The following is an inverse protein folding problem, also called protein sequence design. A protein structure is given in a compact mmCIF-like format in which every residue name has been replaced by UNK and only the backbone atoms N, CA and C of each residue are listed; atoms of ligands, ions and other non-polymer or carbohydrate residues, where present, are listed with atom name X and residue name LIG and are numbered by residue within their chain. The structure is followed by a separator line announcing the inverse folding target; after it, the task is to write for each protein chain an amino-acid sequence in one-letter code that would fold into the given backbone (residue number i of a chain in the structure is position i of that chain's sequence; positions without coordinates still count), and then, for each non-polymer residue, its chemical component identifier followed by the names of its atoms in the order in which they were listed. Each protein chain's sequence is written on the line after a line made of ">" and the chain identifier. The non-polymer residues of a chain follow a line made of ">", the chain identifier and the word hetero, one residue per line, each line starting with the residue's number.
data_IF_457189714383
#
_entry.id   IF_457189714383
#
_cell.length_a   1.000
_cell.length_b   1.000
_cell.length_c   1.000
_cell.angle_alpha   90.00
_cell.angle_beta   90.00
_cell.angle_gamma   90.00
#
_symmetry.space_group_name_H-M   'P 1'
#
loop_
_entity.id
_entity.type
_entity.pdbx_description
1 polymer ?
#
# COMPACT_ATOMS: atom_id res chain seq x y z
N UNK A 1 -10.71 26.76 18.42
CA UNK A 1 -9.51 26.00 17.87
C UNK A 1 -8.20 26.20 17.47
N UNK A 2 -7.70 25.84 17.84
CA UNK A 2 -5.76 26.10 17.00
C UNK A 2 -5.87 25.58 15.85
N UNK A 3 -5.67 25.91 14.65
CA UNK A 3 -5.22 25.18 13.59
C UNK A 3 -3.99 25.53 12.96
N UNK A 4 -2.88 25.78 13.41
CA UNK A 4 -1.87 26.27 13.54
C UNK A 4 -0.66 24.99 13.49
N UNK A 5 -0.11 24.83 13.11
CA UNK A 5 0.91 23.57 12.83
C UNK A 5 1.82 23.16 14.04
N UNK A 6 1.89 22.17 15.14
CA UNK A 6 2.72 22.28 15.93
C UNK A 6 4.32 22.42 15.65
N UNK A 7 5.55 22.70 16.48
CA UNK A 7 6.68 22.44 16.02
C UNK A 7 7.17 21.48 15.46
N UNK A 8 6.63 20.43 15.75
CA UNK A 8 7.30 19.05 15.04
C UNK A 8 6.60 18.87 13.56
N UNK A 9 5.25 19.09 13.47
CA UNK A 9 4.83 19.21 11.99
C UNK A 9 5.49 19.97 11.57
N UNK A 10 6.15 21.45 11.79
CA UNK A 10 6.49 22.92 10.78
C UNK A 10 8.52 21.91 10.43
N UNK A 11 8.70 21.51 11.64
CA UNK A 11 9.76 20.86 11.24
C UNK A 11 10.01 19.18 9.75
N UNK A 12 8.98 18.84 10.34
CA UNK A 12 8.26 17.42 9.14
C UNK A 12 8.15 18.18 8.07
N UNK A 13 7.44 19.40 7.72
CA UNK A 13 7.11 20.62 6.55
C UNK A 13 8.09 20.89 6.42
N UNK A 14 9.47 21.32 7.22
CA UNK A 14 10.55 22.06 6.45
C UNK A 14 11.99 20.78 5.62
N UNK A 15 11.33 19.57 6.29
CA UNK A 15 12.24 18.37 5.76
C UNK A 15 11.69 18.00 4.69
N UNK A 16 10.57 17.59 4.75
CA UNK A 16 9.75 17.31 3.67
C UNK A 16 10.07 18.13 2.47
N UNK A 17 9.66 19.67 2.35
CA UNK A 17 10.07 20.04 1.60
C UNK A 17 11.34 20.77 0.82
N UNK A 18 12.10 20.21 1.92
CA UNK A 18 13.90 20.96 1.53
C UNK A 18 14.15 19.26 0.57
N UNK A 19 13.51 18.00 0.79
CA UNK A 19 14.00 16.60 0.37
C UNK A 19 13.33 16.93 -1.42
N UNK A 20 11.77 17.07 -1.06
CA UNK A 20 11.14 17.03 -2.45
C UNK A 20 12.09 18.45 -3.76
N UNK A 21 12.66 19.44 -3.24
CA UNK A 21 13.61 20.26 -3.62
C UNK A 21 14.93 19.86 -4.29
N UNK A 22 15.11 18.55 -3.65
CA UNK A 22 16.26 17.87 -3.59
C UNK A 22 16.54 16.54 -4.79
N UNK A 23 15.65 15.75 -4.34
CA UNK A 23 15.14 14.00 -4.65
C UNK A 23 14.13 14.24 -5.73
N UNK A 24 13.26 15.28 -5.81
CA UNK A 24 11.90 15.19 -6.96
C UNK A 24 11.61 16.70 -7.54
N UNK A 25 12.71 16.98 -7.94
CA UNK A 25 12.46 18.25 -8.73
C UNK A 25 11.51 17.97 -10.01
N UNK A 26 11.27 18.90 -10.74
CA UNK A 26 9.87 19.17 -11.41
C UNK A 26 10.23 17.77 -12.72
N UNK A 27 11.42 17.97 -13.29
CA UNK A 27 12.04 17.10 -13.76
C UNK A 27 12.58 15.80 -13.73
N UNK A 28 12.45 15.07 -12.42
CA UNK A 28 12.41 13.51 -12.40
C UNK A 28 10.92 13.10 -12.60
N UNK A 29 10.03 13.60 -13.77
CA UNK A 29 9.39 13.22 -14.24
C UNK A 29 9.57 12.50 -15.33
N UNK A 30 10.80 12.68 -15.87
CA UNK A 30 10.94 12.24 -17.37
C UNK A 30 11.42 10.99 -17.00
N UNK A 31 12.49 10.92 -15.77
CA UNK A 31 12.65 9.65 -15.27
C UNK A 31 11.85 8.75 -14.78
N UNK A 32 10.52 9.31 -14.23
CA UNK A 32 9.70 8.49 -14.05
C UNK A 32 8.83 8.20 -14.94
N UNK A 33 8.48 8.95 -16.20
CA UNK A 33 8.26 7.96 -17.46
C UNK A 33 8.55 6.75 -17.71
N UNK A 34 10.02 6.88 -17.51
CA UNK A 34 10.97 5.79 -18.27
C UNK A 34 11.00 4.47 -17.29
N UNK A 35 10.72 4.48 -15.84
CA UNK A 35 11.08 4.13 -15.48
C UNK A 35 9.58 2.80 -15.03
N UNK A 36 9.66 1.63 -15.68
CA UNK A 36 8.92 0.54 -15.52
C UNK A 36 8.29 0.16 -14.42
N UNK A 37 8.91 0.57 -13.47
CA UNK A 37 8.28 0.11 -12.15
C UNK A 37 7.44 1.49 -11.59
N UNK A 38 7.56 2.79 -11.89
CA UNK A 38 7.66 3.97 -11.09
C UNK A 38 7.81 4.36 -10.12
N UNK A 39 8.80 3.34 -9.03
CA UNK A 39 10.07 3.50 -8.43
C UNK A 39 11.13 4.11 -8.98
N UNK A 40 11.86 4.82 -7.92
CA UNK A 40 13.32 5.29 -8.24
C UNK A 40 13.87 4.82 -6.85
N UNK A 41 14.78 3.66 -6.81
CA UNK A 41 15.36 3.29 -5.71
C UNK A 41 16.44 4.50 -4.77
N UNK A 42 16.97 5.18 -5.08
CA UNK A 42 17.59 5.93 -4.77
C UNK A 42 16.72 7.32 -3.94
N UNK A 43 15.60 7.49 -4.11
CA UNK A 43 14.74 8.43 -3.63
C UNK A 43 14.10 7.75 -2.41
N UNK A 44 13.45 6.52 -3.09
CA UNK A 44 12.92 5.35 -1.81
C UNK A 44 13.86 4.97 -0.53
N UNK A 45 15.34 4.69 -0.96
CA UNK A 45 16.02 4.49 0.03
C UNK A 45 16.46 6.13 1.34
N UNK A 46 16.27 6.91 0.42
CA UNK A 46 16.58 7.93 1.08
C UNK A 46 15.73 8.37 2.11
N UNK A 47 14.17 7.94 1.49
CA UNK A 47 12.73 8.51 2.18
C UNK A 47 12.68 7.22 3.51
N UNK A 48 12.75 6.19 3.07
CA UNK A 48 13.16 5.32 4.08
C UNK A 48 14.06 5.94 5.38
N UNK A 49 15.35 6.01 4.93
CA UNK A 49 16.47 6.61 5.91
C UNK A 49 15.94 8.09 6.85
N UNK A 50 14.40 8.48 6.18
CA UNK A 50 14.00 9.20 6.90
C UNK A 50 12.98 8.94 8.05
N UNK A 51 12.35 8.03 8.01
CA UNK A 51 11.33 7.02 8.60
C UNK A 51 10.07 7.27 8.10
N UNK A 52 9.67 7.85 7.26
CA UNK A 52 8.98 8.50 6.39
C UNK A 52 7.39 7.36 6.02
N UNK A 53 7.98 5.97 5.87
CA UNK A 53 7.43 4.95 5.80
C UNK A 53 6.70 4.56 7.25
N UNK A 54 7.29 4.90 7.70
CA UNK A 54 7.10 4.12 9.80
C UNK A 54 6.08 5.42 9.95
N UNK A 55 5.77 6.55 10.07
CA UNK A 55 4.92 7.78 10.41
C UNK A 55 4.01 7.26 10.60
N UNK A 56 2.70 6.49 10.31
CA UNK A 56 1.92 5.69 10.76
C UNK A 56 1.96 4.17 11.54
N UNK A 57 3.36 3.43 11.44
CA UNK A 57 3.61 2.35 11.68
C UNK A 57 3.71 2.67 13.52
N UNK A 58 2.95 2.01 14.14
CA UNK A 58 3.13 2.46 16.12
C UNK A 58 4.29 2.21 16.25
N UNK A 59 5.12 2.75 17.46
CA UNK A 59 6.15 2.49 18.10
C UNK A 59 6.88 1.26 18.58
N UNK A 60 5.79 0.51 18.96
CA UNK A 60 6.03 -1.22 19.08
C UNK A 60 6.35 -1.70 17.78
N UNK A 61 5.86 -1.79 16.49
CA UNK A 61 6.43 -2.46 15.35
C UNK A 61 7.71 -1.19 14.83
N UNK A 62 8.43 -0.70 15.38
CA UNK A 62 9.39 0.07 15.01
C UNK A 62 8.62 0.90 13.80
N UNK A 63 8.13 1.89 13.84
CA UNK A 63 7.53 3.27 12.95
C UNK A 63 7.84 4.43 14.41
N UNK A 64 6.71 5.31 13.96
CA UNK A 64 6.62 6.68 14.76
C UNK A 64 5.31 6.78 15.39
N UNK A 65 4.73 6.31 14.88
CA UNK A 65 2.89 5.91 15.84
C UNK A 65 2.71 7.60 16.01
N UNK A 66 2.60 8.40 14.86
CA UNK A 66 2.23 9.96 14.64
C UNK A 66 0.67 9.67 13.95
N UNK A 67 0.25 10.62 13.98
CA UNK A 67 -1.44 10.52 13.87
C UNK A 67 -1.59 10.94 12.12
N UNK A 68 -2.77 10.77 11.96
CA UNK A 68 -2.95 11.65 10.60
C UNK A 68 -2.94 12.37 9.82
N UNK A 69 -3.03 13.28 11.06
CA UNK A 69 -2.84 14.92 10.98
C UNK A 69 -1.19 15.40 10.40
N UNK A 70 -0.60 14.56 11.39
CA UNK A 70 0.87 14.30 11.45
C UNK A 70 1.22 14.37 10.19
N UNK A 71 0.83 12.89 9.69
CA UNK A 71 1.17 12.42 8.77
C UNK A 71 0.36 13.47 7.05
N UNK A 72 -0.55 13.74 7.23
CA UNK A 72 -1.16 14.50 6.14
C UNK A 72 -0.19 16.06 5.67
N UNK A 73 0.80 16.59 7.23
CA UNK A 73 2.02 17.67 6.45
C UNK A 73 2.62 17.12 6.05
N UNK A 74 3.03 16.06 6.30
CA UNK A 74 4.16 15.32 4.92
C UNK A 74 3.60 15.48 3.87
N UNK A 75 2.69 14.59 3.64
CA UNK A 75 1.84 14.04 2.26
C UNK A 75 1.56 15.41 1.48
N UNK A 76 1.23 16.51 1.92
CA UNK A 76 1.01 17.91 1.53
C UNK A 76 2.54 18.41 0.89
N UNK A 77 3.29 18.10 1.55
CA UNK A 77 4.83 18.45 0.83
C UNK A 77 5.03 17.53 -0.24
N UNK A 78 4.88 16.42 0.05
CA UNK A 78 5.13 15.35 -1.08
C UNK A 78 4.47 15.04 -2.54
N UNK A 79 3.40 15.70 -1.95
CA UNK A 79 2.34 16.34 -3.46
C UNK A 79 2.93 17.37 -3.95
N UNK A 80 3.97 18.38 -3.75
CA UNK A 80 4.27 19.49 -4.53
C UNK A 80 5.08 18.91 -5.99
N UNK A 81 5.87 17.71 -5.91
CA UNK A 81 6.80 17.53 -7.06
C UNK A 81 6.31 15.81 -7.74
N UNK A 82 6.79 15.58 -8.49
CA UNK A 82 6.68 14.19 -8.91
C UNK A 82 7.66 12.77 -8.31
N UNK A 83 7.27 13.23 -6.72
CA UNK A 83 7.68 11.93 -5.84
C UNK A 83 7.32 10.24 -6.61
N UNK A 84 8.65 10.33 -6.69
CA UNK A 84 8.68 8.53 -7.51
C UNK A 84 8.41 7.84 -6.54
N UNK A 85 7.35 6.33 -6.24
CA UNK A 85 7.31 5.77 -5.66
C UNK A 85 6.02 5.36 -4.89
N UNK A 86 6.05 3.90 -3.96
CA UNK A 86 4.37 3.41 -3.73
C UNK A 86 4.75 4.42 -1.69
N UNK A 87 4.72 5.67 -1.92
CA UNK A 87 4.98 6.24 -1.03
C UNK A 87 3.25 5.69 -0.20
N UNK A 88 2.33 6.50 -0.93
CA UNK A 88 0.86 6.43 -0.46
C UNK A 88 0.39 5.27 -0.11
N UNK A 89 0.52 4.14 -1.22
CA UNK A 89 0.32 3.00 -1.39
C UNK A 89 0.58 2.33 -0.44
N UNK A 90 1.82 1.99 0.03
CA UNK A 90 2.81 1.45 1.41
C UNK A 90 2.72 1.86 2.48
N UNK A 91 2.83 2.91 2.73
CA UNK A 91 3.12 3.37 3.94
C UNK A 91 1.70 4.41 4.46
N UNK A 92 0.84 4.66 3.86
CA UNK A 92 -0.85 4.95 4.27
C UNK A 92 -1.26 3.64 3.98
N UNK A 93 -2.26 3.43 2.96
CA UNK A 93 -3.13 2.06 2.33
C UNK A 93 -2.90 0.60 3.14
N UNK A 94 -1.38 0.81 2.83
CA UNK A 94 -0.92 -1.16 3.72
C UNK A 94 -1.02 -0.95 4.86
N UNK A 95 0.04 0.07 5.33
CA UNK A 95 0.02 0.43 7.23
C UNK A 95 -1.57 -0.35 7.95
N UNK A 96 -2.48 0.96 6.89
CA UNK A 96 -3.87 0.96 7.55
C UNK A 96 -4.40 -0.38 7.29
N UNK A 97 -4.26 -1.30 6.12
CA UNK A 97 -5.15 -2.12 5.78
C UNK A 97 -4.10 -3.19 7.08
N UNK A 98 -3.03 -3.21 6.95
CA UNK A 98 -2.08 -4.60 8.13
C UNK A 98 -2.32 -4.47 9.52
N UNK A 99 -2.42 -2.97 9.88
CA UNK A 99 -3.29 -2.61 11.19
C UNK A 99 -4.74 -3.07 11.90
N UNK A 100 -5.44 -2.95 10.74
CA UNK A 100 -7.27 -3.71 10.91
C UNK A 100 -7.01 -5.15 10.76
N UNK A 101 -6.63 -5.81 9.74
CA UNK A 101 -6.84 -6.99 9.40
C UNK A 101 -5.80 -8.05 10.45
N UNK A 102 -4.06 -7.67 10.48
CA UNK A 102 -3.74 -8.18 10.72
C UNK A 102 -3.66 -9.07 12.82
N UNK A 103 -2.57 -10.33 12.85
CA UNK A 103 -3.10 -10.61 13.63
C UNK A 103 -1.84 -9.71 14.28
N UNK A 104 -1.34 -10.06 15.95
CA UNK A 104 -0.65 -9.21 16.20
C UNK A 104 0.88 -9.72 15.89
N UNK A 105 1.24 -11.37 15.38
CA UNK A 105 2.71 -11.69 14.80
C UNK A 105 2.72 -10.70 13.33
N UNK A 106 1.40 -11.10 13.07
CA UNK A 106 1.28 -10.94 11.34
C UNK A 106 1.81 -9.14 11.37
N UNK A 107 1.14 -8.30 12.21
CA UNK A 107 1.57 -6.65 12.39
C UNK A 107 3.08 -6.55 11.97
N UNK A 108 3.53 -7.24 13.72
CA UNK A 108 5.34 -7.30 14.02
C UNK A 108 6.17 -7.38 13.04
N UNK A 109 5.71 -8.43 12.09
CA UNK A 109 6.23 -8.84 10.71
C UNK A 109 6.29 -8.07 10.20
N UNK A 110 5.19 -7.47 9.26
CA UNK A 110 4.59 -6.76 8.31
C UNK A 110 5.08 -5.32 8.27
N UNK A 111 4.58 -4.69 9.88
CA UNK A 111 4.86 -3.50 9.27
C UNK A 111 6.38 -2.95 9.70
N UNK A 112 6.93 -3.90 11.06
CA UNK A 112 8.19 -3.28 10.72
C UNK A 112 9.42 -3.47 9.48
N UNK A 113 8.90 -4.31 8.62
CA UNK A 113 9.47 -4.61 7.41
C UNK A 113 9.10 -3.21 6.39
N UNK A 114 6.92 -2.65 6.57
CA UNK A 114 7.14 -1.83 5.92
C UNK A 114 7.71 -0.56 6.63
N UNK A 115 8.15 -0.35 7.81
CA UNK A 115 8.73 0.92 7.91
C UNK A 115 10.16 1.24 7.61
N UNK A 116 10.60 0.53 6.95
CA UNK A 116 12.29 0.00 6.92
C UNK A 116 12.22 0.44 5.46
N UNK A 117 11.06 -0.16 4.73
CA UNK A 117 10.73 0.15 3.31
C UNK A 117 11.65 -1.05 2.33
N UNK A 118 11.82 -1.89 3.42
CA UNK A 118 12.13 -3.66 3.11
C UNK A 118 10.71 -4.41 2.68
N UNK A 119 9.18 -4.12 2.90
CA UNK A 119 8.28 -4.83 2.27
C UNK A 119 7.54 -3.51 1.65
N UNK A 120 7.13 -3.88 0.70
CA UNK A 120 6.47 -2.23 -0.04
C UNK A 120 4.60 -3.13 -0.28
N UNK A 121 3.77 -2.39 0.43
CA UNK A 121 2.34 -2.73 -0.23
C UNK A 121 1.65 -2.17 -0.72
N UNK A 122 0.27 -2.69 -1.05
CA UNK A 122 -0.77 -1.99 -1.40
C UNK A 122 -1.93 -2.74 -1.64
N UNK A 123 -3.11 -2.04 -1.59
CA UNK A 123 -4.46 -2.60 -1.74
C UNK A 123 -4.90 -2.88 -2.96
N UNK A 124 -5.57 -4.08 -2.76
CA UNK A 124 -6.24 -4.61 -4.04
C UNK A 124 -7.66 -5.10 -3.99
N UNK A 125 -8.65 -4.18 -3.65
CA UNK A 125 -9.81 -3.76 -3.02
C UNK A 125 -11.19 -3.96 -4.21
N UNK A 126 -11.15 -3.10 -5.48
CA UNK A 126 -11.74 -3.01 -6.15
C UNK A 126 -11.96 -4.45 -7.41
N UNK A 127 -13.00 -5.07 -7.40
CA UNK A 127 -13.10 -6.00 -8.35
C UNK A 127 -14.00 -5.27 -9.75
N UNK A 128 -13.82 -6.14 -11.16
CA UNK A 128 -14.17 -5.85 -12.17
C UNK A 128 -15.29 -4.76 -12.74
N UNK A 129 -16.36 -5.30 -11.72
CA UNK A 129 -17.87 -4.57 -11.33
C UNK A 129 -17.86 -3.04 -11.49
N UNK A 130 -16.11 -2.95 -10.80
CA UNK A 130 -16.05 -1.31 -10.38
C UNK A 130 -17.26 -0.65 -9.37
N UNK A 131 -17.72 -1.84 -8.26
CA UNK A 131 -18.44 -1.44 -7.08
C UNK A 131 -17.73 -1.25 -5.82
N UNK A 132 -18.61 -0.08 -5.51
CA UNK A 132 -17.50 0.79 -3.82
C UNK A 132 -18.21 0.10 -3.09
N UNK A 133 -17.41 -0.64 -2.01
CA UNK A 133 -17.85 -1.28 -0.83
C UNK A 133 -17.74 -2.43 -0.84
N UNK A 134 -17.72 -3.41 0.52
CA UNK A 134 -17.68 -5.11 0.50
C UNK A 134 -18.42 -6.00 -0.38
N UNK A 135 -19.85 -5.12 -0.74
CA UNK A 135 -20.57 -5.60 -1.73
C UNK A 135 -20.13 -5.69 -3.13
N UNK A 136 -19.35 -5.02 -3.37
CA UNK A 136 -18.74 -5.26 -4.69
C UNK A 136 -17.75 -6.18 -4.44
N UNK A 137 -17.03 -6.95 -3.96
CA UNK A 137 -16.14 -7.58 -3.66
C UNK A 137 -16.67 -9.39 -4.35
N UNK A 138 -16.43 -9.31 -5.27
CA UNK A 138 -16.76 -11.17 -6.03
C UNK A 138 -15.64 -11.48 -5.94
N UNK A 139 -14.66 -11.86 -5.31
CA UNK A 139 -12.80 -12.18 -5.95
C UNK A 139 -13.54 -13.79 -4.80
N UNK A 140 -13.15 -14.85 -4.68
CA UNK A 140 -13.77 -15.76 -3.83
C UNK A 140 -12.38 -16.52 -3.32
N UNK A 141 -11.97 -16.93 -2.22
CA UNK A 141 -10.73 -17.60 -1.82
C UNK A 141 -11.22 -19.08 -1.93
N UNK A 142 -9.73 -20.21 -2.80
CA UNK A 142 -10.58 -21.46 -2.69
C UNK A 142 -9.68 -22.33 -1.98
N UNK A 143 -10.01 -22.60 -0.35
CA UNK A 143 -9.23 -23.13 0.84
C UNK A 143 -8.31 -24.30 -0.30
N UNK A 144 -7.35 -24.80 0.48
CA UNK A 144 -6.21 -25.73 -0.12
C UNK A 144 -5.51 -26.88 1.28
N UNK A 145 -4.86 -27.35 0.77
CA UNK A 145 -4.26 -28.05 2.41
C UNK A 145 -3.53 -27.52 2.83
N UNK A 146 -2.56 -26.49 2.08
CA UNK A 146 -1.57 -25.22 2.54
C UNK A 146 -1.95 -24.08 2.36
N UNK A 147 -3.12 -23.90 2.40
CA UNK A 147 -3.72 -22.49 2.55
C UNK A 147 -4.71 -21.87 2.09
N UNK A 148 -4.60 -20.81 1.22
CA UNK A 148 -5.81 -20.15 0.57
C UNK A 148 -5.21 -20.43 -1.15
N UNK A 149 -6.04 -20.20 -2.10
CA UNK A 149 -5.56 -19.85 -3.68
C UNK A 149 -6.72 -18.73 -3.86
N UNK A 150 -6.26 -17.24 -4.39
CA UNK A 150 -7.39 -16.71 -4.80
C UNK A 150 -6.93 -16.76 -6.86
N UNK A 151 -8.12 -16.40 -7.26
CA UNK A 151 -8.46 -16.26 -8.70
C UNK A 151 -9.52 -14.75 -9.19
N UNK A 152 -9.11 -14.21 -10.12
CA UNK A 152 -9.87 -12.86 -10.07
C UNK A 152 -8.79 -12.17 -10.69
N UNK A 153 -9.95 -10.85 -11.40
CA UNK A 153 -8.77 -9.58 -11.45
C UNK A 153 -9.17 -8.63 -10.82
N UNK A 154 -8.01 -7.94 -10.24
CA UNK A 154 -8.16 -6.58 -9.09
C UNK A 154 -8.13 -5.21 -10.69
N UNK A 155 -8.87 -4.59 -10.92
CA UNK A 155 -8.24 -2.90 -11.57
C UNK A 155 -7.47 -1.93 -10.57
N UNK A 156 -7.22 -1.14 -11.26
CA UNK A 156 -7.25 0.23 -10.30
C UNK A 156 -6.36 0.35 -9.32
N UNK A 157 -5.43 -0.97 -8.91
CA UNK A 157 -4.49 -1.31 -7.55
C UNK A 157 -3.17 -0.26 -8.28
N UNK A 158 -3.02 1.03 -6.96
CA UNK A 158 -2.26 1.59 -7.07
C UNK A 158 -0.79 1.22 -6.81
N UNK A 159 0.28 1.38 -7.59
CA UNK A 159 1.76 1.20 -7.57
C UNK A 159 2.04 -0.26 -7.90
N UNK A 160 1.39 -1.34 -8.11
CA UNK A 160 0.61 -2.44 -8.14
C UNK A 160 2.40 -3.56 -8.85
N UNK A 161 3.03 -2.28 -9.49
CA UNK A 161 4.29 -3.13 -10.39
C UNK A 161 5.56 -2.58 -9.65
N UNK A 162 5.63 -2.15 -8.08
CA UNK A 162 6.45 -1.78 -7.60
C UNK A 162 6.48 -2.40 -6.25
N UNK A 163 5.36 -3.20 -5.88
CA UNK A 163 5.28 -4.12 -4.81
C UNK A 163 5.82 -5.52 -4.35
N UNK A 164 5.94 -5.67 -2.93
CA UNK A 164 6.54 -6.87 -2.68
C UNK A 164 4.99 -7.68 -2.12
N UNK A 165 3.96 -7.19 -2.21
CA UNK A 165 3.24 -7.26 -1.30
C UNK A 165 1.62 -6.76 -1.72
N UNK A 166 0.71 -7.93 -2.02
CA UNK A 166 -0.35 -7.18 -1.93
C UNK A 166 -1.47 -7.43 -0.95
N UNK A 167 -2.07 -6.73 -0.40
CA UNK A 167 -3.06 -6.51 0.58
C UNK A 167 -4.75 -7.15 -0.51
N UNK A 168 -5.28 -8.07 -0.80
CA UNK A 168 -6.31 -8.27 -1.53
C UNK A 168 -7.71 -8.30 -0.63
N UNK A 169 -8.25 -7.95 -1.18
CA UNK A 169 -10.17 -8.36 -0.48
C UNK A 169 -10.65 -9.80 -1.20
N UNK A 170 -11.31 -10.74 -0.19
CA UNK A 170 -11.84 -11.48 -1.09
C UNK A 170 -13.14 -12.21 -0.14
N UNK A 171 -14.08 -12.51 -0.93
CA UNK A 171 -15.09 -12.83 0.14
C UNK A 171 -15.75 -13.99 -0.03
N UNK A 172 -15.47 -14.21 1.72
CA UNK A 172 -15.29 -15.35 2.57
C UNK A 172 -16.45 -16.20 2.73
N UNK A 173 -17.74 -15.40 2.72
CA UNK A 173 -18.81 -15.90 3.32
C UNK A 173 -19.74 -15.05 2.34
N UNK A 174 -21.23 -15.84 2.51
CA UNK A 174 -22.36 -15.69 1.95
C UNK A 174 -22.71 -14.27 1.81
N UNK A 175 -22.59 -13.42 3.19
CA UNK A 175 -22.87 -12.01 3.33
C UNK A 175 -22.19 -11.01 2.53
N UNK A 176 -23.03 -10.08 1.68
CA UNK A 176 -22.16 -8.97 1.23
C UNK A 176 -20.69 -7.97 1.89
N UNK A 177 -21.04 -8.58 3.44
CA UNK A 177 -20.08 -8.07 4.32
C UNK A 177 -18.95 -9.01 5.01
N UNK A 178 -19.50 -10.05 4.41
CA UNK A 178 -18.31 -11.30 4.33
C UNK A 178 -16.97 -11.01 3.60
N UNK A 179 -16.01 -9.98 4.15
CA UNK A 179 -14.87 -9.94 3.38
C UNK A 179 -13.97 -10.00 4.46
N UNK A 180 -12.92 -10.22 3.93
CA UNK A 180 -11.47 -10.71 4.48
C UNK A 180 -10.35 -10.63 3.56
N UNK A 181 -9.35 -9.76 3.98
CA UNK A 181 -7.97 -9.47 3.32
C UNK A 181 -6.98 -10.92 3.52
N UNK A 182 -6.43 -10.71 2.19
CA UNK A 182 -5.27 -11.37 2.26
C UNK A 182 -4.04 -11.05 1.51
N UNK A 183 -3.00 -11.41 1.94
CA UNK A 183 -1.84 -11.14 1.48
C UNK A 183 -1.02 -12.28 0.52
N UNK A 184 -0.81 -11.43 -0.28
CA UNK A 184 0.07 -12.48 -1.42
C UNK A 184 1.12 -11.97 -2.11
N UNK A 185 2.37 -12.46 -2.19
CA UNK A 185 3.29 -12.07 -2.50
C UNK A 185 3.05 -11.50 -4.31
N UNK A 186 3.84 -10.58 -4.53
CA UNK A 186 3.63 -10.10 -6.12
C UNK A 186 4.40 -10.45 -6.90
N UNK A 187 5.76 -11.35 -6.97
CA UNK A 187 6.02 -11.88 -7.53
C UNK A 187 5.70 -14.02 -7.43
N UNK A 188 4.68 -14.14 -6.75
CA UNK A 188 4.11 -15.67 -6.85
C UNK A 188 3.64 -15.99 -8.12
N UNK A 189 4.01 -17.16 -8.11
CA UNK A 189 3.34 -18.00 -9.34
C UNK A 189 1.83 -18.04 -9.30
N UNK A 190 1.52 -17.41 -10.57
CA UNK A 190 0.11 -17.00 -10.71
C UNK A 190 -0.42 -15.77 -10.61
N UNK A 191 0.48 -14.77 -9.77
CA UNK A 191 -0.26 -13.14 -10.16
C UNK A 191 0.72 -12.58 -11.33
N UNK A 192 0.00 -11.09 -11.84
CA UNK A 192 0.34 -11.02 -12.93
C UNK A 192 0.18 -9.61 -12.93
N UNK A 193 0.67 -8.36 -13.62
CA UNK A 193 0.10 -7.28 -13.16
C UNK A 193 0.26 -6.47 -14.47
N UNK A 194 -0.73 -5.59 -14.76
CA UNK A 194 -0.62 -4.73 -15.98
C UNK A 194 -0.50 -3.47 -15.66
N UNK A 195 -0.30 -2.52 -16.09
CA UNK A 195 -0.53 -0.94 -16.22
C UNK A 195 -1.07 -0.21 -17.06
N UNK A 196 -2.05 0.42 -16.15
CA UNK A 196 -3.39 0.68 -17.16
C UNK A 196 -2.77 1.73 -17.91
N UNK A 197 -3.44 2.43 -19.33
CA UNK A 197 -2.88 3.05 -20.31
C UNK A 197 -3.71 4.50 -20.23
N UNK A 198 -3.11 5.47 -20.79
CA UNK A 198 -4.32 6.93 -20.93
C UNK A 198 -4.00 7.50 -19.47
N UNK A 199 -5.44 7.61 -19.00
CA UNK A 199 -5.60 8.92 -18.37
C UNK A 199 -5.56 8.14 -16.35
N UNK A 200 -5.50 6.50 -16.74
CA UNK A 200 -4.92 5.48 -15.26
C UNK A 200 -3.89 5.23 -15.50
N UNK A 201 -2.84 5.80 -16.04
CA UNK A 201 -1.37 5.09 -16.07
C UNK A 201 -0.68 5.00 -15.36
N UNK A 202 -1.29 5.43 -13.79
CA UNK A 202 -0.68 5.83 -12.57
C UNK A 202 -1.11 4.84 -11.64
N UNK A 203 -2.25 3.48 -12.36
CA UNK A 203 -2.51 2.35 -12.05
C UNK A 203 -2.67 1.62 -12.75
N UNK A 204 -2.25 0.18 -11.51
CA UNK A 204 -2.33 -1.43 -11.94
C UNK A 204 -3.74 -2.54 -12.16
N UNK A 205 -3.46 -3.13 -13.12
CA UNK A 205 -4.38 -4.30 -12.89
C UNK A 205 -3.56 -5.44 -12.58
N UNK A 206 -3.91 -5.81 -11.50
CA UNK A 206 -3.65 -7.21 -11.01
C UNK A 206 -4.40 -8.58 -11.39
N UNK A 207 -3.92 -9.34 -12.31
CA UNK A 207 -4.64 -10.71 -12.24
C UNK A 207 -4.06 -12.23 -11.28
N UNK A 208 -4.90 -12.66 -10.73
CA UNK A 208 -4.83 -13.47 -9.66
C UNK A 208 -5.39 -15.09 -10.81
N UNK A 209 -4.35 -15.92 -10.68
CA UNK A 209 -4.56 -17.37 -11.53
C UNK A 209 -4.28 -18.49 -10.47
N UNK A 210 -5.06 -19.05 -9.37
CA UNK A 210 -4.26 -19.71 -8.15
C UNK A 210 -3.06 -19.29 -7.48
N UNK A 211 -3.03 -17.94 -7.43
CA UNK A 211 -2.12 -17.57 -6.41
C UNK A 211 -2.02 -17.79 -4.78
N UNK A 212 -0.92 -18.23 -4.38
CA UNK A 212 -0.88 -18.36 -3.06
C UNK A 212 -0.85 -16.98 -2.02
N UNK A 213 -1.82 -17.53 -1.46
CA UNK A 213 -2.48 -16.41 -0.24
C UNK A 213 -2.49 -16.63 1.33
N UNK A 214 -2.37 -15.90 1.99
CA UNK A 214 -2.38 -16.07 3.52
C UNK A 214 -3.15 -14.97 4.37
N UNK A 215 -4.33 -15.77 5.13
CA UNK A 215 -5.17 -14.80 5.33
C UNK A 215 -4.76 -13.81 6.39
N UNK A 216 -5.36 -12.73 6.60
CA UNK A 216 -4.78 -11.59 7.35
C UNK A 216 -6.01 -11.97 9.00
N UNK A 217 -5.41 -11.99 9.97
CA UNK A 217 -6.17 -12.29 11.26
C UNK A 217 -6.39 -13.71 11.42
N UNK A 218 -6.91 -14.12 12.01
CA UNK A 218 -6.92 -15.46 13.05
C UNK A 218 -7.96 -16.53 12.45
N UNK A 219 -9.07 -15.51 11.66
CA UNK A 219 -10.29 -16.46 11.01
C UNK A 219 -10.91 -15.28 9.85
N UNK A 220 -11.79 -16.34 8.85
CA UNK A 220 -12.37 -14.89 8.04
C UNK A 220 -13.63 -14.82 8.18
N UNK A 221 -13.40 -13.15 7.87
CA UNK A 221 -14.68 -12.46 8.54
C UNK A 221 -15.60 -13.20 8.16
N UNK A 222 -17.14 -12.78 8.92
CA UNK A 222 -18.74 -13.39 8.89
C UNK A 222 -19.28 -12.46 9.58
N UNK A 223 -19.32 -10.91 9.48
CA UNK A 223 -19.75 -9.51 9.72
C UNK A 223 -19.21 -8.88 10.94
#
# INVERSE_FOLDING_TARGET
>A
MDLALTESQEMLKTSARGFMAREAPKDVIIDLEQAESGLLPEVWRKACELGWLGMLVPDEYGGEGASLADTAVLYEELGRGPLPGPFFSSGVLGVLALLEAGTAAQRRELLSAVATGERIVTVAITDPNASWGPHGVTCVPQRRSDGFRLTGTKPFVADATSVTDLVVAARTGDAPTDVSLFLVDARASGVSTRRLRGFLSWHDEVTLEGAPAVLLGDAPNRG
#
